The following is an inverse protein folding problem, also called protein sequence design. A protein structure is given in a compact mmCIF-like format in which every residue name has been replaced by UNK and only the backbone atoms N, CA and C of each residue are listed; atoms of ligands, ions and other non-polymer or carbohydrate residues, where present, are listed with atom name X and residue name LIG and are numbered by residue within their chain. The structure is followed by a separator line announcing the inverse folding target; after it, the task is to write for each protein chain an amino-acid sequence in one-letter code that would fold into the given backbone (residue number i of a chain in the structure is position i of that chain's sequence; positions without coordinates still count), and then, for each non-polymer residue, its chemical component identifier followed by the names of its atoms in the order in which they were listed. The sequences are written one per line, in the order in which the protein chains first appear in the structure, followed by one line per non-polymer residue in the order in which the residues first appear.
data_IF_532851511510
#
_entry.id   IF_532851511510
#
_cell.length_a   1.000
_cell.length_b   1.000
_cell.length_c   1.000
_cell.angle_alpha   90.00
_cell.angle_beta   90.00
_cell.angle_gamma   90.00
#
_symmetry.space_group_name_H-M   'P 1'
#
loop_
_entity.id
_entity.type
_entity.pdbx_description
1 polymer ?
#
# COMPACT_ATOMS: atom_id res chain seq x y z
N UNK A 1 -14.31 -72.20 7.13
CA UNK A 1 -14.88 -70.84 6.42
C UNK A 1 -14.00 -69.63 7.27
N UNK A 2 -13.10 -69.21 6.40
CA UNK A 2 -12.34 -68.29 7.12
C UNK A 2 -12.53 -67.01 6.28
N UNK A 3 -13.29 -66.23 6.47
CA UNK A 3 -13.17 -64.40 5.47
C UNK A 3 -12.45 -63.65 5.32
N UNK A 4 -11.37 -63.61 5.08
CA UNK A 4 -10.43 -62.55 5.25
C UNK A 4 -10.54 -61.24 4.72
N UNK A 5 -10.91 -60.02 5.61
CA UNK A 5 -10.89 -59.06 5.35
C UNK A 5 -9.49 -57.79 5.20
N UNK A 6 -9.53 -57.38 4.00
CA UNK A 6 -8.42 -56.58 3.45
C UNK A 6 -8.99 -55.34 3.96
N UNK A 7 -8.20 -54.31 4.43
CA UNK A 7 -8.45 -53.31 4.90
C UNK A 7 -7.35 -52.24 3.33
N UNK A 8 -8.44 -51.40 2.73
CA UNK A 8 -7.27 -50.60 1.32
C UNK A 8 -7.11 -49.59 2.45
N UNK A 9 -6.00 -49.03 2.74
CA UNK A 9 -5.64 -47.95 2.69
C UNK A 9 -5.23 -46.77 2.49
N UNK A 10 -5.86 -45.79 2.34
CA UNK A 10 -6.53 -44.57 1.30
C UNK A 10 -4.99 -44.16 1.65
N UNK A 11 -4.16 -43.66 0.80
CA UNK A 11 -2.85 -42.71 0.40
C UNK A 11 -3.57 -41.18 -0.15
N UNK A 12 -3.61 -40.72 1.06
CA UNK A 12 -4.13 -39.13 1.25
C UNK A 12 -2.77 -38.40 0.22
N UNK A 13 -3.20 -38.08 -0.70
CA UNK A 13 -2.11 -37.44 -1.60
C UNK A 13 -2.56 -35.96 -1.04
N UNK A 14 -1.56 -35.46 -0.25
CA UNK A 14 -0.70 -34.25 -0.12
C UNK A 14 -1.02 -33.68 -1.39
N UNK A 15 -2.16 -33.11 -2.15
CA UNK A 15 -1.62 -31.90 -3.00
C UNK A 15 -1.00 -30.74 -2.10
N UNK A 16 0.43 -30.55 -2.44
CA UNK A 16 0.98 -28.99 -2.22
C UNK A 16 0.35 -28.15 -3.59
N UNK A 17 -0.59 -27.40 -2.88
CA UNK A 17 -0.62 -26.19 -3.51
C UNK A 17 0.91 -25.30 -3.75
N UNK A 18 1.21 -25.29 -5.14
CA UNK A 18 2.30 -24.66 -5.27
C UNK A 18 1.90 -23.31 -5.73
N UNK A 19 1.85 -22.65 -4.86
CA UNK A 19 1.31 -20.71 -5.10
C UNK A 19 2.61 -20.79 -6.27
N UNK A 20 2.34 -21.03 -7.63
CA UNK A 20 3.00 -20.47 -8.50
C UNK A 20 2.78 -18.95 -8.59
N UNK A 21 4.06 -18.17 -7.94
CA UNK A 21 4.33 -16.89 -8.21
C UNK A 21 4.38 -16.43 -9.64
N UNK A 22 3.16 -16.31 -10.32
CA UNK A 22 3.04 -15.65 -11.67
C UNK A 22 3.14 -14.09 -11.12
N UNK A 23 4.92 -13.88 -11.19
CA UNK A 23 5.29 -12.65 -11.75
C UNK A 23 5.15 -12.00 -12.89
N UNK A 24 3.73 -11.43 -12.79
CA UNK A 24 3.79 -10.38 -13.91
C UNK A 24 5.07 -10.11 -15.09
N UNK A 25 4.80 -10.01 -16.67
CA UNK A 25 5.62 -10.45 -17.63
C UNK A 25 6.08 -8.93 -17.45
N UNK A 26 7.86 -8.84 -17.12
CA UNK A 26 8.73 -8.12 -17.10
C UNK A 26 8.59 -7.15 -18.28
N UNK A 27 8.06 -5.94 -18.27
CA UNK A 27 8.67 -4.23 -19.21
C UNK A 27 9.93 -4.54 -19.32
N UNK A 28 10.18 -4.63 -21.18
CA UNK A 28 12.34 -4.59 -20.86
C UNK A 28 11.71 -2.89 -21.07
N UNK A 29 13.57 -2.62 -20.69
CA UNK A 29 13.18 -0.64 -20.17
C UNK A 29 14.12 -0.65 -21.89
N UNK A 30 13.90 0.66 -22.13
CA UNK A 30 14.46 1.27 -23.54
C UNK A 30 15.41 2.28 -23.10
N UNK A 31 16.54 2.67 -23.93
CA UNK A 31 17.21 3.97 -23.17
C UNK A 31 18.17 3.39 -22.75
N UNK A 32 19.57 4.08 -22.60
CA UNK A 32 20.78 4.18 -21.92
C UNK A 32 21.32 5.47 -21.14
N UNK A 33 22.11 4.96 -20.49
CA UNK A 33 22.66 6.35 -19.40
C UNK A 33 21.91 6.10 -18.13
N UNK A 34 21.46 7.41 -17.39
CA UNK A 34 20.97 7.45 -16.24
C UNK A 34 19.06 7.66 -16.34
N UNK A 35 18.85 7.19 -17.97
CA UNK A 35 17.50 7.13 -17.60
C UNK A 35 16.75 5.69 -18.28
N UNK A 36 15.92 5.28 -17.85
CA UNK A 36 15.28 3.85 -18.87
C UNK A 36 14.09 4.58 -18.62
N UNK A 37 13.02 4.21 -20.37
CA UNK A 37 11.47 4.23 -19.93
C UNK A 37 10.88 2.40 -20.45
N UNK A 38 10.16 2.49 -20.29
CA UNK A 38 8.78 1.46 -20.24
C UNK A 38 7.95 1.32 -20.95
N UNK A 39 7.78 1.02 -21.86
CA UNK A 39 6.26 0.94 -22.95
C UNK A 39 5.38 0.33 -22.18
N UNK A 40 4.30 0.15 -21.14
CA UNK A 40 3.37 -0.04 -20.55
C UNK A 40 2.39 1.00 -20.36
N UNK A 41 0.93 0.43 -20.21
CA UNK A 41 -0.08 1.05 -20.06
C UNK A 41 -1.15 -0.07 -19.43
N UNK A 42 -2.54 0.17 -19.30
CA UNK A 42 -3.82 -0.62 -18.81
C UNK A 42 -3.67 -0.26 -17.51
N UNK A 43 -2.78 -0.17 -16.62
CA UNK A 43 -2.74 -0.52 -14.57
C UNK A 43 -3.53 0.75 -14.36
N UNK A 44 -4.05 0.51 -13.50
CA UNK A 44 -4.60 1.27 -12.46
C UNK A 44 -4.29 1.38 -11.14
N UNK A 45 -3.16 0.23 -10.81
CA UNK A 45 -2.65 0.25 -9.79
C UNK A 45 -1.22 -0.17 -9.32
N UNK A 46 -0.53 0.52 -8.57
CA UNK A 46 0.76 0.43 -8.27
C UNK A 46 1.89 -0.51 -6.70
N UNK A 47 2.04 -1.37 -7.45
CA UNK A 47 3.04 -2.14 -6.47
C UNK A 47 4.29 -2.04 -6.15
N UNK A 48 5.03 -1.37 -5.34
CA UNK A 48 6.26 -0.90 -4.84
C UNK A 48 7.15 -1.88 -3.97
N UNK A 49 8.16 -2.79 -4.28
CA UNK A 49 8.82 -4.51 -3.34
C UNK A 49 10.19 -3.55 -3.37
N UNK A 50 10.10 -2.87 -2.31
CA UNK A 50 12.10 -2.65 -2.17
C UNK A 50 11.59 -1.09 -1.05
N UNK A 51 13.37 -0.33 -1.69
CA UNK A 51 13.56 0.86 -1.06
C UNK A 51 13.45 1.96 -2.37
N UNK A 52 12.99 1.70 -3.25
CA UNK A 52 13.10 2.91 -4.66
C UNK A 52 11.70 3.76 -4.23
N UNK A 53 12.13 5.05 -4.55
CA UNK A 53 11.20 6.33 -4.73
C UNK A 53 10.33 6.14 -5.97
N UNK A 54 8.71 6.43 -5.93
CA UNK A 54 8.11 6.73 -7.05
C UNK A 54 7.39 8.52 -6.62
N UNK A 55 7.49 8.52 -7.82
CA UNK A 55 6.35 9.68 -8.34
C UNK A 55 5.47 9.57 -9.17
N UNK A 56 4.00 9.21 -8.31
CA UNK A 56 2.66 9.22 -9.16
C UNK A 56 2.54 10.52 -9.73
N UNK A 57 2.03 10.70 -10.98
CA UNK A 57 0.88 12.00 -11.34
C UNK A 57 -0.35 11.53 -12.20
N UNK A 58 -1.54 12.33 -12.19
CA UNK A 58 -2.05 11.75 -12.60
C UNK A 58 -2.24 12.52 -14.29
N UNK A 59 -2.41 11.91 -15.11
CA UNK A 59 -2.48 12.55 -16.09
C UNK A 59 -3.30 11.64 -17.30
N UNK A 60 -3.50 12.43 -18.58
CA UNK A 60 -4.02 11.44 -19.55
C UNK A 60 -3.80 10.51 -20.71
N UNK A 61 -2.23 10.23 -20.30
CA UNK A 61 -1.71 9.42 -20.96
C UNK A 61 -0.88 8.51 -20.21
N UNK A 62 -0.43 7.20 -20.52
CA UNK A 62 0.14 6.41 -19.37
C UNK A 62 2.26 7.12 -20.04
N UNK A 63 3.00 6.70 -18.74
CA UNK A 63 4.04 6.79 -18.93
C UNK A 63 5.02 6.69 -18.05
N UNK A 64 6.34 5.52 -17.85
CA UNK A 64 6.68 5.03 -17.14
C UNK A 64 8.15 5.34 -17.38
N UNK A 65 9.13 5.71 -16.22
CA UNK A 65 10.17 6.18 -16.54
C UNK A 65 11.10 6.01 -15.25
N UNK A 66 12.25 5.86 -15.37
CA UNK A 66 13.21 5.63 -14.21
C UNK A 66 14.81 6.65 -14.41
N UNK A 67 15.08 7.19 -13.50
CA UNK A 67 16.26 8.00 -13.34
C UNK A 67 16.88 7.24 -12.46
N UNK A 68 18.31 7.43 -12.32
CA UNK A 68 19.29 7.22 -11.40
C UNK A 68 20.58 6.45 -11.99
N UNK A 69 21.52 6.21 -11.61
CA UNK A 69 22.59 5.49 -11.65
C UNK A 69 22.52 4.03 -12.85
N UNK A 70 23.65 4.17 -13.43
CA UNK A 70 22.91 3.30 -14.87
C UNK A 70 23.19 1.78 -14.15
N UNK A 71 23.68 1.42 -13.08
CA UNK A 71 23.92 -0.03 -12.76
C UNK A 71 22.92 -0.18 -11.40
N UNK A 72 22.06 0.88 -10.77
CA UNK A 72 21.08 0.49 -10.50
C UNK A 72 19.62 0.04 -11.32
N UNK A 73 20.25 1.51 -11.97
CA UNK A 73 19.05 0.81 -13.31
C UNK A 73 18.73 -0.31 -13.93
N UNK A 74 19.77 -0.66 -13.73
CA UNK A 74 20.07 -2.43 -14.44
C UNK A 74 19.76 -3.57 -13.34
N UNK A 75 18.95 -3.28 -12.39
CA UNK A 75 18.61 -3.93 -11.36
C UNK A 75 17.57 -3.72 -11.32
N UNK A 76 16.47 -2.77 -11.75
CA UNK A 76 15.26 -2.32 -11.91
C UNK A 76 14.44 -3.26 -11.91
N UNK A 77 13.84 -3.66 -11.98
CA UNK A 77 12.43 -5.25 -12.87
C UNK A 77 11.20 -3.75 -12.69
N UNK A 78 10.49 -3.31 -13.88
CA UNK A 78 9.19 -3.35 -13.98
C UNK A 78 8.47 -4.23 -14.68
N UNK A 79 7.19 -4.94 -13.90
CA UNK A 79 6.34 -6.04 -14.40
C UNK A 79 5.12 -5.76 -14.15
N UNK A 80 4.23 -5.97 -15.60
CA UNK A 80 3.01 -5.44 -15.71
C UNK A 80 2.42 -6.78 -15.38
N UNK A 81 1.41 -6.88 -14.58
CA UNK A 81 0.27 -7.97 -14.16
C UNK A 81 -1.22 -7.77 -14.16
N UNK A 82 -1.93 -8.07 -15.26
CA UNK A 82 -3.52 -7.22 -15.70
C UNK A 82 -3.41 -5.93 -15.09
N UNK A 83 -3.52 -5.66 -13.74
CA UNK A 83 -4.12 -3.68 -13.78
C UNK A 83 -3.06 -3.34 -12.84
N UNK A 84 -1.81 -4.26 -12.31
CA UNK A 84 -0.96 -4.01 -11.45
C UNK A 84 0.41 -3.31 -12.54
N UNK A 85 0.79 -2.43 -12.27
CA UNK A 85 2.34 -2.09 -12.33
C UNK A 85 3.58 -2.23 -11.65
N UNK A 86 4.49 -3.53 -11.34
CA UNK A 86 5.11 -3.75 -10.28
C UNK A 86 6.25 -3.04 -10.44
N UNK A 87 6.91 -2.56 -9.28
CA UNK A 87 7.91 -1.65 -9.57
C UNK A 87 8.87 -2.34 -8.01
N UNK A 88 9.72 -3.11 -8.84
CA UNK A 88 10.64 -3.74 -7.67
C UNK A 88 12.11 -3.95 -8.13
N UNK A 89 13.03 -4.74 -7.44
CA UNK A 89 14.67 -5.50 -8.45
C UNK A 89 14.53 -6.53 -8.67
N UNK A 90 15.45 -6.87 -9.13
CA UNK A 90 16.21 -8.74 -9.67
C UNK A 90 16.07 -9.25 -8.47
N UNK A 91 15.64 -9.99 -8.22
CA UNK A 91 16.16 -11.15 -6.76
C UNK A 91 18.18 -11.39 -7.34
N UNK A 92 18.78 -10.84 -6.65
CA UNK A 92 20.02 -11.24 -6.11
C UNK A 92 20.29 -12.24 -5.58
N UNK A 93 21.09 -13.37 -5.77
CA UNK A 93 21.08 -14.28 -4.90
C UNK A 93 22.00 -14.44 -3.68
N UNK A 94 23.29 -12.90 -3.63
CA UNK A 94 24.15 -12.66 -2.11
C UNK A 94 23.93 -11.13 -2.77
N UNK A 95 23.59 -10.52 -1.56
CA UNK A 95 23.84 -9.02 -1.29
C UNK A 95 22.76 -7.93 -1.15
N UNK A 96 22.94 -7.21 0.06
CA UNK A 96 22.45 -6.50 0.24
C UNK A 96 22.24 -4.93 -0.16
N UNK A 97 21.87 -4.99 -1.02
CA UNK A 97 21.94 -3.41 -1.84
C UNK A 97 21.29 -2.38 -1.38
N UNK A 98 21.75 -2.00 -0.86
CA UNK A 98 20.67 -0.40 -0.54
C UNK A 98 20.46 0.31 -1.78
N UNK A 99 19.19 0.00 -2.73
CA UNK A 99 18.87 0.62 -3.88
C UNK A 99 18.92 2.30 -3.71
N UNK A 100 19.76 3.11 -3.90
CA UNK A 100 20.08 4.18 -3.26
C UNK A 100 20.32 5.12 -4.67
N UNK A 101 19.11 5.75 -4.68
CA UNK A 101 19.03 6.76 -5.73
C UNK A 101 18.58 6.74 -7.16
N UNK A 102 17.55 5.55 -7.15
CA UNK A 102 16.85 5.29 -8.18
C UNK A 102 15.77 6.09 -7.90
N UNK A 103 14.92 7.12 -9.25
CA UNK A 103 13.74 7.43 -8.71
C UNK A 103 12.79 6.98 -10.30
N UNK A 104 11.50 6.53 -9.79
CA UNK A 104 10.69 5.99 -11.03
C UNK A 104 9.42 6.96 -11.00
N UNK A 105 8.96 7.76 -11.93
CA UNK A 105 8.45 8.77 -12.37
C UNK A 105 6.84 7.85 -13.65
N UNK A 106 6.25 7.93 -12.89
CA UNK A 106 4.59 7.01 -13.47
C UNK A 106 3.64 8.22 -14.08
N UNK A 107 3.07 8.06 -14.70
CA UNK A 107 1.76 8.81 -15.21
C UNK A 107 0.84 7.71 -15.50
N UNK A 108 -0.24 7.92 -14.82
CA UNK A 108 -1.77 7.58 -15.51
C UNK A 108 -2.93 8.10 -15.31
N UNK A 109 -4.02 7.78 -15.90
CA UNK A 109 -5.06 8.30 -15.80
C UNK A 109 -5.94 8.51 -14.39
N UNK A 110 -5.77 6.95 -13.77
CA UNK A 110 -6.49 6.86 -12.48
C UNK A 110 -5.29 6.03 -11.52
N UNK A 111 -4.91 6.11 -10.70
CA UNK A 111 -5.02 5.18 -9.47
C UNK A 111 -5.97 4.89 -8.62
N UNK A 112 -6.11 3.44 -8.56
CA UNK A 112 -6.97 2.77 -7.17
C UNK A 112 -6.79 2.29 -6.59
N UNK A 113 -5.39 1.73 -6.29
CA UNK A 113 -4.83 1.21 -5.84
C UNK A 113 -3.18 1.60 -5.33
N UNK A 114 -2.33 1.69 -4.08
CA UNK A 114 -1.20 2.11 -3.90
C UNK A 114 -0.67 0.99 -2.84
N UNK A 115 0.51 -0.14 -3.10
CA UNK A 115 0.88 -1.16 -2.51
C UNK A 115 2.27 -1.10 -2.47
N UNK A 116 2.75 -0.55 -1.01
CA UNK A 116 3.67 -0.34 -0.79
C UNK A 116 4.92 -1.97 0.32
N UNK A 117 5.49 -2.70 -0.42
CA UNK A 117 5.91 -3.32 0.57
C UNK A 117 7.88 -3.22 0.57
N UNK A 118 8.33 -2.54 1.84
CA UNK A 118 9.64 -2.48 2.16
C UNK A 118 10.06 -1.28 3.08
N UNK A 119 10.56 -0.30 2.11
CA UNK A 119 11.02 1.08 3.05
C UNK A 119 10.83 2.20 1.93
N UNK A 120 10.48 2.29 0.74
CA UNK A 120 10.53 2.84 -0.57
C UNK A 120 9.50 4.19 0.16
N UNK A 121 9.76 5.39 -0.67
CA UNK A 121 8.74 5.95 -0.68
C UNK A 121 7.76 6.47 -2.09
N UNK A 122 6.50 6.54 -1.78
CA UNK A 122 5.57 6.72 -3.02
C UNK A 122 4.73 8.24 -2.83
N UNK A 123 4.76 8.81 -3.66
CA UNK A 123 4.24 10.72 -3.65
C UNK A 123 3.40 10.73 -4.70
N UNK A 124 2.41 10.96 -4.62
CA UNK A 124 0.96 11.08 -5.83
C UNK A 124 0.35 12.23 -5.70
N UNK A 125 0.14 13.08 -6.75
CA UNK A 125 0.06 14.16 -6.99
C UNK A 125 -1.89 14.75 -6.12
N UNK A 126 -2.28 13.65 -7.13
CA UNK A 126 -3.80 13.53 -7.19
C UNK A 126 -4.57 12.34 -7.12
N UNK A 127 -5.66 11.81 -6.66
CA UNK A 127 -6.13 10.91 -6.80
C UNK A 127 -7.52 11.31 -6.58
N UNK A 128 -8.33 11.20 -7.61
CA UNK A 128 -9.49 11.32 -8.09
C UNK A 128 -10.62 9.05 -8.21
N UNK A 129 -11.64 9.54 -8.19
CA UNK A 129 -12.45 8.54 -8.14
C UNK A 129 -13.57 8.05 -6.98
N UNK A 130 -14.32 6.19 -7.03
CA UNK A 130 -15.23 6.29 -6.30
C UNK A 130 -14.30 5.87 -4.76
N UNK A 131 -13.76 4.52 -5.31
CA UNK A 131 -12.83 4.01 -4.36
C UNK A 131 -10.99 4.01 -4.17
N UNK A 132 -10.69 3.95 -3.13
CA UNK A 132 -9.17 4.22 -3.05
C UNK A 132 -8.76 3.17 -1.85
N UNK A 133 -7.42 2.50 -2.53
CA UNK A 133 -6.71 1.83 -1.59
C UNK A 133 -5.58 1.80 -1.39
N UNK A 134 -5.03 2.12 0.16
CA UNK A 134 -3.54 1.63 0.71
C UNK A 134 -3.19 0.88 1.38
N UNK A 135 -2.16 -0.19 0.54
CA UNK A 135 -1.70 -0.94 1.69
C UNK A 135 -0.13 -0.53 1.61
N UNK A 136 0.09 -0.60 3.45
CA UNK A 136 1.88 -0.23 3.65
C UNK A 136 2.46 -1.36 4.13
N UNK A 137 3.13 -2.33 3.94
CA UNK A 137 3.54 -2.96 4.71
C UNK A 137 5.48 -3.12 4.99
N UNK A 138 5.69 -2.78 6.27
CA UNK A 138 7.24 -2.54 6.31
C UNK A 138 6.99 -0.97 7.05
N UNK A 139 8.14 -0.47 6.24
CA UNK A 139 8.78 1.24 6.98
C UNK A 139 8.71 1.83 5.58
N UNK A 140 8.11 1.59 4.42
CA UNK A 140 7.73 2.71 3.53
C UNK A 140 6.52 4.30 3.69
N UNK A 141 6.72 5.16 2.72
CA UNK A 141 5.57 6.17 3.23
C UNK A 141 5.12 6.41 1.84
N UNK A 142 3.62 6.71 2.27
CA UNK A 142 2.89 7.06 1.14
C UNK A 142 2.50 8.43 0.88
N UNK A 143 2.61 9.46 0.35
CA UNK A 143 2.32 10.71 0.08
C UNK A 143 1.61 11.28 -0.23
N UNK A 144 0.30 11.38 -0.71
CA UNK A 144 -1.40 11.94 -1.50
C UNK A 144 -1.54 13.38 -0.80
N UNK A 145 -1.08 14.42 -1.79
CA UNK A 145 -1.05 15.57 -1.97
C UNK A 145 -2.87 16.01 -2.07
N UNK A 146 -3.72 15.32 -2.53
CA UNK A 146 -4.96 15.64 -2.67
C UNK A 146 -5.87 13.98 -3.29
N UNK A 147 -6.57 13.68 -2.05
CA UNK A 147 -7.32 12.40 -2.57
C UNK A 147 -8.81 12.58 -2.71
N UNK A 148 -9.57 12.36 -3.29
CA UNK A 148 -10.77 12.57 -3.51
C UNK A 148 -11.36 11.60 -3.98
N UNK A 149 -12.38 10.47 -3.03
CA UNK A 149 -12.84 9.48 -3.62
C UNK A 149 -14.54 9.64 -2.36
N UNK A 150 -14.95 8.78 -2.91
CA UNK A 150 -16.26 8.72 -2.04
C UNK A 150 -16.13 7.36 -0.64
N UNK A 151 -15.23 6.52 -1.43
CA UNK A 151 -14.13 5.57 -0.26
C UNK A 151 -12.98 5.27 0.15
N UNK A 152 -11.97 5.36 1.11
CA UNK A 152 -11.16 5.40 1.04
C UNK A 152 -10.75 3.87 2.21
N UNK A 153 -9.77 2.98 1.92
CA UNK A 153 -9.04 1.80 2.89
C UNK A 153 -7.78 2.17 2.64
N UNK A 154 -7.46 1.46 4.01
CA UNK A 154 -5.78 1.83 4.51
C UNK A 154 -5.53 1.28 5.48
N UNK A 155 -4.48 0.50 4.86
CA UNK A 155 -4.04 -0.65 5.84
C UNK A 155 -2.49 -0.36 5.79
N UNK A 156 -1.97 -0.59 6.94
CA UNK A 156 -0.40 -0.11 7.56
C UNK A 156 -0.29 -1.13 8.51
N UNK A 157 0.88 -2.52 7.66
CA UNK A 157 1.12 -3.19 8.66
C UNK A 157 2.70 -3.25 9.11
N UNK A 158 2.94 -2.69 10.09
CA UNK A 158 4.52 -2.32 10.43
C UNK A 158 4.82 -1.02 11.03
N UNK A 159 5.96 -0.69 10.24
CA UNK A 159 6.00 0.80 10.78
C UNK A 159 5.99 2.36 10.41
N UNK A 160 5.49 2.03 9.07
CA UNK A 160 5.26 2.81 8.18
C UNK A 160 4.57 4.22 7.98
N UNK A 161 4.12 4.97 7.16
CA UNK A 161 3.52 6.39 7.83
C UNK A 161 2.55 7.00 6.04
N UNK A 162 1.71 7.06 6.03
CA UNK A 162 0.36 7.62 5.04
C UNK A 162 0.49 8.95 5.55
N UNK A 163 0.27 9.95 4.63
CA UNK A 163 -0.19 11.25 4.62
C UNK A 163 -0.93 11.18 3.32
N UNK A 164 -2.14 11.93 4.40
CA UNK A 164 -3.00 12.51 2.89
C UNK A 164 -4.25 13.34 3.20
N UNK A 165 -3.88 14.49 2.21
CA UNK A 165 -5.13 15.67 2.39
C UNK A 165 -6.33 15.99 1.28
N UNK A 166 -7.11 16.16 1.79
CA UNK A 166 -8.22 16.31 0.73
C UNK A 166 -9.84 16.24 1.28
N UNK A 167 -10.42 14.95 0.59
CA UNK A 167 -12.26 15.55 0.69
C UNK A 167 -12.73 13.79 0.58
N UNK A 168 -12.93 12.90 1.58
CA UNK A 168 -13.55 11.72 1.06
C UNK A 168 -14.76 11.68 2.03
N UNK A 169 -15.53 10.29 1.82
CA UNK A 169 -16.85 10.22 2.09
C UNK A 169 -17.37 9.02 3.40
N UNK A 170 -16.08 8.15 3.13
CA UNK A 170 -15.82 7.24 4.21
C UNK A 170 -14.34 6.51 4.17
N UNK A 171 -13.71 6.91 5.30
CA UNK A 171 -12.16 6.03 5.33
C UNK A 171 -12.75 4.64 6.43
N UNK A 172 -11.83 3.90 6.15
CA UNK A 172 -11.63 2.74 6.81
C UNK A 172 -10.14 2.84 6.71
N UNK A 173 -9.52 2.60 7.89
CA UNK A 173 -7.93 2.64 8.43
C UNK A 173 -7.77 1.54 9.35
N UNK A 174 -7.11 1.00 9.06
CA UNK A 174 -6.37 -0.24 10.19
C UNK A 174 -4.74 -0.07 10.32
N UNK A 175 -4.33 -0.12 11.21
CA UNK A 175 -2.78 0.14 11.80
C UNK A 175 -2.67 -1.03 12.42
N UNK A 176 -1.45 -1.50 12.06
CA UNK A 176 -1.15 -2.71 13.43
C UNK A 176 0.70 -2.79 13.38
N UNK A 177 1.02 -2.06 14.26
CA UNK A 177 2.24 -1.96 15.04
C UNK A 177 2.44 -0.74 15.62
N UNK A 178 3.31 -0.27 14.46
CA UNK A 178 3.68 1.55 15.13
C UNK A 178 3.93 2.25 14.20
N UNK A 179 3.13 2.09 12.77
CA UNK A 179 3.01 3.01 11.81
C UNK A 179 2.15 4.24 12.21
N UNK A 180 2.08 5.17 11.25
CA UNK A 180 1.16 6.63 11.31
C UNK A 180 0.15 6.33 10.38
N UNK A 181 -0.75 7.39 10.77
CA UNK A 181 -2.27 7.29 9.34
C UNK A 181 -2.24 9.06 9.32
N UNK A 182 -1.31 9.71 8.99
CA UNK A 182 -1.33 11.31 9.15
C UNK A 182 -2.51 11.92 8.12
N UNK A 183 -3.56 11.99 8.20
CA UNK A 183 -4.53 12.76 7.72
C UNK A 183 -5.46 13.94 7.68
N UNK A 184 -4.68 14.83 9.07
CA UNK A 184 -5.31 15.61 9.41
C UNK A 184 -5.73 17.30 8.40
N UNK A 185 -5.26 16.76 7.29
CA UNK A 185 -5.53 17.58 6.10
C UNK A 185 -6.44 16.78 4.90
N UNK A 186 -7.33 15.97 5.61
CA UNK A 186 -8.16 15.15 5.09
C UNK A 186 -9.22 15.21 5.52
N UNK A 187 -10.44 15.57 5.25
CA UNK A 187 -11.48 15.76 5.45
C UNK A 187 -13.02 14.60 5.17
N UNK A 188 -12.92 14.27 6.42
CA UNK A 188 -13.64 12.81 6.28
C UNK A 188 -15.19 12.99 6.60
N UNK A 189 -16.24 12.35 5.94
CA UNK A 189 -17.67 11.97 6.33
C UNK A 189 -17.67 11.30 7.63
N UNK A 190 -17.58 10.09 7.67
CA UNK A 190 -17.38 8.92 8.42
C UNK A 190 -16.28 7.64 8.65
N UNK A 191 -15.71 7.14 9.80
CA UNK A 191 -14.76 6.89 9.75
C UNK A 191 -14.79 5.53 10.40
N UNK A 192 -14.57 4.52 9.86
CA UNK A 192 -14.20 3.18 10.83
C UNK A 192 -12.25 2.98 11.20
N UNK A 193 -12.11 3.05 12.66
CA UNK A 193 -10.63 3.01 12.70
C UNK A 193 -10.48 1.98 13.68
N UNK A 194 -9.21 1.21 12.92
CA UNK A 194 -8.87 0.13 14.06
C UNK A 194 -7.57 0.33 14.19
N UNK A 195 -6.74 0.49 15.74
CA UNK A 195 -5.44 0.41 15.63
C UNK A 195 -5.05 -0.62 16.70
N UNK A 196 -3.70 -1.70 16.49
CA UNK A 196 -3.93 -2.57 16.87
C UNK A 196 -2.04 -2.64 17.39
N UNK A 197 -1.50 -2.04 18.21
CA UNK A 197 0.22 -1.48 18.71
C UNK A 197 -0.17 0.08 19.62
N UNK A 198 1.28 0.11 19.09
CA UNK A 198 1.22 1.89 19.19
C UNK A 198 1.22 2.92 18.07
N UNK A 199 0.68 2.61 16.85
CA UNK A 199 0.60 3.15 15.96
C UNK A 199 -0.61 4.96 16.03
N UNK A 200 -0.36 5.64 15.32
CA UNK A 200 -1.00 6.50 15.50
C UNK A 200 -1.74 6.89 14.49
N UNK A 201 -3.24 7.32 14.82
CA UNK A 201 -3.64 7.83 13.22
C UNK A 201 -4.60 9.12 13.95
N UNK A 202 -4.43 9.76 13.12
CA UNK A 202 -4.78 11.38 13.11
C UNK A 202 -5.80 12.20 11.35
N UNK A 203 -6.99 12.08 11.67
CA UNK A 203 -8.20 12.47 10.48
C UNK A 203 -8.85 13.60 11.09
N UNK A 204 -9.30 14.87 10.40
CA UNK A 204 -10.21 15.56 10.27
C UNK A 204 -12.05 15.01 10.21
N UNK A 205 -12.45 14.24 11.00
CA UNK A 205 -14.05 13.48 10.63
C UNK A 205 -15.16 14.27 11.00
N UNK A 206 -16.01 14.73 10.45
CA UNK A 206 -17.24 15.67 10.55
C UNK A 206 -18.53 14.74 10.79
N UNK A 207 -18.70 13.68 11.13
CA UNK A 207 -19.90 12.62 10.77
C UNK A 207 -19.10 11.40 12.05
N UNK A 208 -20.00 10.45 12.03
CA UNK A 208 -19.85 9.44 12.90
C UNK A 208 -18.53 8.36 12.72
N UNK A 209 -17.87 7.97 13.78
CA UNK A 209 -16.86 7.46 13.62
C UNK A 209 -16.75 5.96 14.37
N UNK A 210 -16.02 5.03 14.10
CA UNK A 210 -15.82 3.91 15.65
C UNK A 210 -14.85 4.37 15.23
N UNK A 211 -14.20 3.33 16.39
CA UNK A 211 -12.73 3.51 17.01
C UNK A 211 -12.30 2.27 17.71
N UNK A 212 -11.40 1.18 17.45
CA UNK A 212 -11.43 0.22 17.95
C UNK A 212 -9.57 0.48 18.56
N UNK A 213 -9.05 0.45 19.53
CA UNK A 213 -7.96 1.26 19.89
C UNK A 213 -7.37 -0.67 21.17
N UNK A 214 -6.60 -1.17 20.63
CA UNK A 214 -5.97 -2.00 21.66
C UNK A 214 -4.36 -1.90 21.56
N UNK A 215 -3.82 -1.07 22.68
CA UNK A 215 -2.40 -0.98 22.83
C UNK A 215 -2.30 0.69 23.28
N UNK A 216 -0.94 1.29 23.09
CA UNK A 216 -0.91 2.33 23.75
C UNK A 216 -0.78 3.56 22.53
N UNK A 217 -1.07 2.81 21.07
CA UNK A 217 -1.34 4.11 20.60
C UNK A 217 -2.11 5.47 20.41
N UNK A 218 -2.43 6.00 19.78
CA UNK A 218 -3.20 7.49 19.97
C UNK A 218 -4.02 7.84 18.00
N UNK A 219 -5.11 7.81 18.60
CA UNK A 219 -6.20 8.41 17.38
C UNK A 219 -6.46 9.51 17.97
N UNK A 220 -6.55 10.82 16.75
CA UNK A 220 -7.50 12.23 17.30
C UNK A 220 -8.28 12.07 15.72
N UNK A 221 -9.34 12.23 15.79
CA UNK A 221 -10.40 12.79 15.06
C UNK A 221 -11.08 13.49 14.67
N UNK A 222 -10.76 14.99 15.66
CA UNK A 222 -11.11 16.09 15.66
C UNK A 222 -12.43 16.22 16.84
N UNK A 223 -12.84 17.59 16.74
CA UNK A 223 -14.11 18.16 17.44
C UNK A 223 -15.04 17.88 17.15
N UNK A 224 -15.78 17.20 15.77
CA UNK A 224 -16.98 17.68 14.93
C UNK A 224 -16.81 15.99 14.97
N UNK A 225 -16.29 15.01 15.49
CA UNK A 225 -16.53 13.22 14.96
C UNK A 225 -17.28 13.09 16.03
N UNK A 226 -18.33 12.36 16.08
CA UNK A 226 -19.38 11.69 16.57
C UNK A 226 -18.80 10.18 16.66
N UNK A 227 -18.32 9.66 17.78
CA UNK A 227 -17.27 8.53 18.20
C UNK A 227 -17.92 7.28 19.29
N UNK A 228 -18.08 6.00 18.76
CA UNK A 228 -18.20 4.63 19.57
C UNK A 228 -16.62 4.46 19.38
N UNK A 229 -16.34 4.16 20.87
CA UNK A 229 -14.82 4.02 21.17
C UNK A 229 -14.77 2.73 21.80
N UNK A 230 -14.31 1.60 21.55
CA UNK A 230 -13.64 0.43 22.24
C UNK A 230 -11.98 0.71 22.13
N UNK A 231 -12.09 0.87 23.80
CA UNK A 231 -10.27 0.84 24.00
C UNK A 231 -9.96 -0.54 24.91
N UNK A 232 -8.62 -0.19 24.67
CA UNK A 232 -7.99 -1.82 25.46
C UNK A 232 -6.55 -1.39 25.51
N UNK A 233 -6.17 -1.10 26.61
CA UNK A 233 -4.50 -0.41 26.63
C UNK A 233 -4.68 1.20 27.04
N UNK A 234 -3.44 1.45 27.54
CA UNK A 234 -2.93 2.53 27.78
C UNK A 234 -3.01 3.81 26.42
N UNK A 235 -3.32 3.32 25.14
CA UNK A 235 -3.39 4.46 24.23
C UNK A 235 -4.98 5.75 24.52
N UNK A 236 -4.68 6.45 23.96
CA UNK A 236 -5.47 7.67 23.73
C UNK A 236 -6.61 7.77 22.52
N UNK A 237 -7.52 7.89 22.49
CA UNK A 237 -8.87 8.21 21.17
C UNK A 237 -9.37 9.85 22.13
N UNK A 238 -9.15 10.85 20.95
CA UNK A 238 -9.27 12.54 20.78
C UNK A 238 -11.14 12.32 20.03
N UNK A 239 -11.49 12.43 20.33
CA UNK A 239 -13.05 12.47 19.20
C UNK A 239 -14.05 13.48 19.88
N UNK A 240 -14.24 14.65 19.40
CA UNK A 240 -15.39 15.51 19.72
C UNK A 240 -15.74 15.78 21.20
N UNK A 241 -16.86 16.48 21.71
CA UNK A 241 -16.83 16.90 23.24
C UNK A 241 -17.93 15.93 24.03
#
# INVERSE_FOLDING_TARGET
MHRIAIALMGAASLTACSVGSDEGSTVPASGSGPTRAYAVEGFDRIAVAGGDDVDVRAGTAFSVRAEGPADELDKLRIAHDGRDLVIGRQKRVLGFGSGKGVKVFVTLPRLSEANIVGSGTMTVDRIEGTTFEANIAGSGDLNIAALTTDAAEVNIAGAGTLRAGGTIKRLEANVMGSGSLDAAGLRVGEADVTVAGSGNVRAAVSGRAKVELMGSGNVDLGAAAQCDVSKKGSGSVRCGR
#
